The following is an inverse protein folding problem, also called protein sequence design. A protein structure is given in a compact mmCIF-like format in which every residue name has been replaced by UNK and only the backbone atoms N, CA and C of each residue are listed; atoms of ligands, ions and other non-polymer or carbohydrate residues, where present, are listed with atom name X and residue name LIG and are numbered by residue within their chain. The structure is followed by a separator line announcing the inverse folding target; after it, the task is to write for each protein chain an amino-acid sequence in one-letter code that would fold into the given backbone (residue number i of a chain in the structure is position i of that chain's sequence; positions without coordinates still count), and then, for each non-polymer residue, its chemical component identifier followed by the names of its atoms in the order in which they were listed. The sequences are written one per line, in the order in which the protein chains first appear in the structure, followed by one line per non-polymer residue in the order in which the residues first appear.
data_IF_027822781746
#
_entry.id   IF_027822781746
#
_cell.length_a   1.000
_cell.length_b   1.000
_cell.length_c   1.000
_cell.angle_alpha   90.00
_cell.angle_beta   90.00
_cell.angle_gamma   90.00
#
_symmetry.space_group_name_H-M   'P 1'
#
loop_
_entity.id
_entity.type
_entity.pdbx_description
1 polymer ?
#
# COMPACT_ATOMS: atom_id res chain seq x y z
N UNK A 1 -3.22 33.02 -12.87
CA UNK A 1 -1.66 32.33 -12.21
C UNK A 1 -2.73 31.29 -11.19
N UNK A 2 -2.61 30.18 -12.55
CA UNK A 2 -3.33 28.57 -12.09
C UNK A 2 -2.29 27.93 -11.58
N UNK A 3 -2.58 28.39 -9.95
CA UNK A 3 -1.50 27.19 -8.89
C UNK A 3 -1.77 25.77 -9.07
N UNK A 4 -0.99 25.43 -10.39
CA UNK A 4 -0.42 23.88 -10.51
C UNK A 4 0.03 23.17 -9.67
N UNK A 5 -0.62 23.19 -8.30
CA UNK A 5 0.52 22.03 -6.99
C UNK A 5 0.42 20.70 -7.82
N UNK A 6 1.96 20.71 -8.12
CA UNK A 6 2.73 19.47 -8.97
C UNK A 6 1.81 17.94 -7.77
N UNK A 7 1.38 17.13 -7.83
CA UNK A 7 1.90 16.03 -7.25
C UNK A 7 3.08 16.10 -6.42
N UNK A 8 2.64 15.63 -4.71
CA UNK A 8 4.22 15.38 -4.03
C UNK A 8 4.52 13.98 -4.76
N UNK A 9 6.02 14.22 -5.08
CA UNK A 9 7.40 13.37 -5.71
C UNK A 9 6.92 12.21 -4.50
N UNK A 10 6.80 10.17 -4.16
CA UNK A 10 6.26 9.81 -3.53
C UNK A 10 7.41 9.94 -2.92
N UNK A 11 9.16 9.62 -3.29
CA UNK A 11 10.23 9.24 -2.14
C UNK A 11 10.14 10.19 -1.13
N UNK A 12 10.04 11.10 -1.73
CA UNK A 12 10.49 12.99 -0.81
C UNK A 12 9.39 12.94 0.07
N UNK A 13 8.36 12.59 -0.25
CA UNK A 13 7.20 12.64 0.90
C UNK A 13 7.59 11.31 2.07
N UNK A 14 7.41 9.78 1.63
CA UNK A 14 7.89 8.82 2.03
C UNK A 14 8.82 9.56 3.13
N UNK A 15 9.85 10.16 2.65
CA UNK A 15 11.29 10.47 3.79
C UNK A 15 10.72 11.41 4.75
N UNK A 16 9.95 12.44 4.47
CA UNK A 16 9.43 13.33 5.39
C UNK A 16 8.06 12.99 6.54
N UNK A 17 7.35 11.87 5.98
CA UNK A 17 6.63 11.25 6.83
C UNK A 17 7.38 10.57 7.74
N UNK A 18 8.33 9.56 7.33
CA UNK A 18 9.20 8.85 8.05
C UNK A 18 10.19 9.77 9.32
N UNK A 19 10.49 10.76 8.79
CA UNK A 19 11.09 11.62 9.80
C UNK A 19 10.41 12.06 10.41
N UNK A 20 9.07 12.60 10.51
CA UNK A 20 7.93 13.31 10.91
C UNK A 20 7.38 11.91 12.44
N UNK A 21 7.28 10.75 11.70
CA UNK A 21 6.88 9.53 13.04
C UNK A 21 8.01 9.32 13.95
N UNK A 22 9.70 9.62 13.40
CA UNK A 22 10.52 9.22 14.18
C UNK A 22 10.84 10.66 15.23
N UNK A 23 10.37 12.05 14.94
CA UNK A 23 10.63 12.98 16.05
C UNK A 23 9.31 12.48 16.56
N UNK A 24 8.14 12.18 16.92
CA UNK A 24 6.76 12.39 17.29
C UNK A 24 6.62 11.05 18.08
N UNK A 25 7.47 10.16 17.98
CA UNK A 25 7.35 8.57 18.78
C UNK A 25 9.28 8.39 19.22
N UNK A 26 9.01 8.47 20.78
CA UNK A 26 10.53 8.12 21.19
C UNK A 26 10.79 6.52 21.02
N UNK A 27 9.88 5.76 20.48
CA UNK A 27 10.61 4.34 20.02
C UNK A 27 11.15 4.24 19.18
N UNK A 28 12.44 3.70 19.45
CA UNK A 28 13.77 3.78 18.62
C UNK A 28 14.25 2.44 18.57
N UNK A 29 14.91 1.91 17.11
CA UNK A 29 15.46 0.74 17.02
C UNK A 29 14.37 -0.35 16.53
N UNK A 30 14.53 -2.07 16.66
CA UNK A 30 14.54 -2.63 16.16
C UNK A 30 12.51 -2.84 16.83
N UNK A 31 12.57 -2.05 17.75
CA UNK A 31 10.57 -2.05 18.50
C UNK A 31 10.08 -1.00 17.93
N UNK A 32 10.75 0.13 17.74
CA UNK A 32 10.10 1.06 16.74
C UNK A 32 9.60 0.70 15.31
N UNK A 33 10.51 -0.10 14.57
CA UNK A 33 10.40 -0.91 13.49
C UNK A 33 9.38 -2.10 13.65
N UNK A 34 9.09 -2.88 14.37
CA UNK A 34 8.03 -3.68 14.96
C UNK A 34 6.67 -3.20 15.00
N UNK A 35 6.69 -1.63 15.64
CA UNK A 35 5.72 -1.25 16.14
C UNK A 35 5.02 -0.46 14.10
N UNK A 36 6.02 -0.21 13.67
CA UNK A 36 5.59 0.53 12.29
C UNK A 36 4.76 -0.69 11.38
N UNK A 37 5.56 -2.00 11.45
CA UNK A 37 5.10 -2.96 10.85
C UNK A 37 3.46 -3.86 11.33
N UNK A 38 3.44 -3.20 12.84
CA UNK A 38 1.95 -4.13 13.16
C UNK A 38 0.83 -2.95 12.92
N UNK A 39 1.36 -1.91 12.81
CA UNK A 39 0.50 -0.57 11.85
C UNK A 39 -0.40 -1.16 10.95
N UNK A 40 0.15 -1.83 9.55
CA UNK A 40 -0.27 -2.38 8.73
C UNK A 40 -1.39 -3.17 9.05
N UNK A 41 -1.64 -3.77 10.30
CA UNK A 41 -2.88 -4.65 10.75
C UNK A 41 -3.81 -3.87 11.00
N UNK A 42 -3.64 -2.40 11.71
CA UNK A 42 -5.22 -1.78 12.12
C UNK A 42 -5.52 -0.88 10.52
N UNK A 43 -4.44 -0.44 9.45
CA UNK A 43 -4.98 0.05 8.10
C UNK A 43 -5.70 -1.05 7.76
N UNK A 44 -5.17 -2.03 7.68
CA UNK A 44 -5.94 -3.16 6.62
C UNK A 44 -7.16 -3.53 7.44
N UNK A 45 -7.15 -3.46 8.44
CA UNK A 45 -8.83 -3.60 9.56
C UNK A 45 -9.44 -2.36 9.21
N UNK A 46 -9.14 -0.86 8.98
CA UNK A 46 -9.65 0.16 8.38
C UNK A 46 -10.15 0.06 7.01
N UNK A 47 -9.61 -0.88 5.98
CA UNK A 47 -9.99 -1.17 4.64
C UNK A 47 -11.17 -2.09 5.15
N UNK A 48 -11.21 -3.13 5.73
CA UNK A 48 -12.16 -4.04 5.67
C UNK A 48 -13.51 -3.09 6.34
N UNK A 49 -13.24 -2.10 7.03
CA UNK A 49 -14.36 -1.35 7.88
C UNK A 49 -14.98 -0.50 6.47
N UNK A 50 -14.67 0.23 5.95
CA UNK A 50 -14.42 0.90 4.75
C UNK A 50 -15.29 0.15 3.74
N UNK A 51 -15.19 -1.15 3.17
CA UNK A 51 -15.59 -2.09 2.45
C UNK A 51 -16.91 -2.49 3.06
N UNK A 52 -16.99 -2.91 3.97
CA UNK A 52 -17.94 -3.57 4.78
C UNK A 52 -19.10 -1.94 5.00
N UNK A 53 -18.45 -1.32 5.12
CA UNK A 53 -19.79 0.55 4.81
C UNK A 53 -19.75 0.54 3.67
N UNK A 54 -19.42 0.76 2.47
CA UNK A 54 -19.62 1.39 1.62
C UNK A 54 -20.75 -0.45 0.28
N UNK A 55 -20.58 -1.11 1.19
CA UNK A 55 -21.18 -2.67 0.65
C UNK A 55 -22.46 -2.63 1.31
N UNK A 56 -22.49 -1.70 2.55
CA UNK A 56 -23.52 -2.15 3.41
C UNK A 56 -24.47 -3.38 4.14
N UNK A 57 -23.07 -4.31 4.44
CA UNK A 57 -23.32 -5.78 4.73
C UNK A 57 -23.02 -5.79 6.03
N UNK A 58 -23.54 -4.57 6.71
CA UNK A 58 -23.77 -4.96 8.23
C UNK A 58 -25.16 -4.09 8.92
N UNK A 59 -25.96 -5.12 8.52
CA UNK A 59 -27.30 -4.85 8.68
C UNK A 59 -27.81 -3.79 9.39
N UNK A 60 -26.96 -3.44 10.84
CA UNK A 60 -27.79 -2.35 11.39
C UNK A 60 -26.84 -0.93 10.86
N UNK A 61 -26.36 -0.54 10.34
CA UNK A 61 -25.67 0.30 9.85
C UNK A 61 -26.18 0.93 8.42
N UNK A 62 -26.57 0.17 8.19
CA UNK A 62 -26.66 0.13 6.27
C UNK A 62 -25.17 0.74 5.34
N UNK A 63 -25.07 1.57 4.37
CA UNK A 63 -24.20 2.25 4.01
C UNK A 63 -23.78 3.22 4.33
N UNK A 64 -22.55 3.03 5.02
CA UNK A 64 -22.17 4.25 5.80
C UNK A 64 -20.53 4.61 5.12
N UNK A 65 -19.98 3.97 4.29
CA UNK A 65 -18.93 4.46 3.85
C UNK A 65 -18.89 4.36 2.04
N UNK A 66 -18.10 5.29 1.47
CA UNK A 66 -17.92 5.22 0.16
C UNK A 66 -17.01 4.47 -0.53
N UNK A 67 -16.99 4.43 -2.23
CA UNK A 67 -15.87 3.35 -2.48
C UNK A 67 -14.57 4.78 -2.66
N UNK A 68 -14.64 5.97 -2.45
CA UNK A 68 -13.78 6.66 -2.20
C UNK A 68 -12.82 6.46 -0.72
N UNK A 69 -13.78 6.07 0.00
CA UNK A 69 -13.41 5.90 1.13
C UNK A 69 -12.44 4.51 1.44
N UNK A 70 -12.51 3.98 0.53
CA UNK A 70 -11.99 2.26 0.65
C UNK A 70 -10.54 2.56 -0.22
N UNK A 71 -10.74 3.26 -1.59
CA UNK A 71 -9.73 3.87 -1.89
C UNK A 71 -8.46 4.71 -1.27
N UNK A 72 -9.17 5.70 -0.19
CA UNK A 72 -7.69 5.83 0.94
C UNK A 72 -7.74 4.90 1.61
N UNK A 73 -8.39 4.59 1.87
CA UNK A 73 -7.99 3.24 3.48
C UNK A 73 -6.44 2.47 2.65
N UNK A 74 -7.05 2.35 1.16
CA UNK A 74 -6.26 1.39 0.51
C UNK A 74 -4.89 2.60 0.37
N UNK A 75 -4.43 4.02 0.34
CA UNK A 75 -3.44 4.40 0.17
C UNK A 75 -3.42 4.63 1.60
N UNK A 76 -3.95 4.34 3.01
CA UNK A 76 -3.09 4.75 3.63
C UNK A 76 -2.21 2.92 4.13
N UNK A 77 -2.53 2.03 3.59
CA UNK A 77 -1.82 1.24 3.81
C UNK A 77 -0.62 1.15 2.96
N UNK A 78 -0.90 1.57 1.26
CA UNK A 78 0.85 1.82 0.59
C UNK A 78 1.29 2.82 1.55
N UNK A 79 0.96 3.80 2.24
CA UNK A 79 1.72 5.12 2.51
C UNK A 79 2.47 4.17 3.97
N UNK A 80 1.87 3.56 4.91
CA UNK A 80 2.18 2.50 6.19
C UNK A 80 3.43 1.77 5.58
N UNK A 81 3.20 0.55 4.38
CA UNK A 81 4.16 -0.29 4.12
C UNK A 81 5.29 0.79 4.23
N UNK A 82 5.37 1.21 3.01
CA UNK A 82 6.65 2.34 2.40
C UNK A 82 7.19 2.78 3.44
N UNK A 83 6.28 3.59 4.65
CA UNK A 83 7.17 4.27 6.03
C UNK A 83 7.67 2.99 6.24
N UNK A 84 7.07 1.55 6.95
CA UNK A 84 7.72 0.88 7.80
C UNK A 84 9.03 0.29 6.68
N UNK A 85 9.15 0.16 5.58
CA UNK A 85 10.17 -0.39 4.65
C UNK A 85 11.66 0.97 5.08
N UNK A 86 10.98 2.01 4.69
CA UNK A 86 12.02 3.26 5.21
C UNK A 86 12.85 3.32 6.14
N UNK A 87 11.95 2.56 7.15
CA UNK A 87 12.32 2.40 8.40
C UNK A 87 13.40 1.63 8.58
N UNK A 88 12.85 0.33 7.89
CA UNK A 88 13.85 -1.22 7.78
C UNK A 88 15.17 -0.93 7.32
N UNK A 89 15.13 -0.02 5.97
CA UNK A 89 16.53 -0.06 4.71
C UNK A 89 15.91 1.30 4.49
N UNK A 90 17.30 2.39 4.38
CA UNK A 90 17.61 3.25 3.70
C UNK A 90 17.56 3.54 2.24
N UNK A 91 17.49 1.95 1.67
CA UNK A 91 17.62 1.71 0.27
C UNK A 91 16.12 1.31 -0.47
N UNK A 92 15.33 1.81 0.66
CA UNK A 92 13.58 1.33 0.48
C UNK A 92 13.08 1.61 -1.04
N UNK A 93 13.60 2.44 -1.60
CA UNK A 93 13.61 3.10 -2.92
C UNK A 93 13.89 1.78 -4.25
N UNK A 94 14.87 1.66 -4.16
CA UNK A 94 15.78 0.73 -4.80
C UNK A 94 15.00 -0.37 -4.54
N UNK A 95 15.16 -1.46 -3.52
CA UNK A 95 14.37 -1.98 -2.92
C UNK A 95 12.63 -2.65 -3.23
N UNK A 96 11.82 -1.23 -2.88
CA UNK A 96 10.51 -1.63 -4.07
C UNK A 96 10.43 -1.32 -5.27
N UNK A 97 11.72 -0.56 -5.62
CA UNK A 97 11.70 -0.43 -7.04
C UNK A 97 11.91 -1.94 -7.61
N UNK A 98 13.34 -2.41 -7.52
CA UNK A 98 13.94 -3.61 -7.85
C UNK A 98 12.61 -4.57 -7.56
N UNK A 99 11.70 -5.11 -6.56
CA UNK A 99 11.10 -6.00 -6.27
C UNK A 99 9.97 -5.48 -7.05
N UNK A 100 9.34 -4.18 -7.34
CA UNK A 100 8.13 -4.37 -8.49
C UNK A 100 8.94 -4.54 -9.93
N UNK A 101 9.73 -4.21 -10.46
CA UNK A 101 10.47 -4.72 -11.83
C UNK A 101 10.15 -6.47 -11.71
N UNK A 102 10.67 -7.10 -10.86
CA UNK A 102 10.75 -8.91 -10.80
C UNK A 102 9.33 -9.26 -10.72
N UNK A 103 7.84 -8.48 -10.34
CA UNK A 103 7.03 -8.99 -10.25
C UNK A 103 6.17 -8.38 -11.55
N UNK A 104 6.41 -7.31 -12.10
CA UNK A 104 5.84 -6.90 -13.31
C UNK A 104 6.74 -8.36 -14.59
N UNK A 105 8.02 -8.80 -14.20
CA UNK A 105 8.93 -9.32 -15.32
C UNK A 105 7.75 -10.87 -15.25
N UNK A 106 7.92 -11.20 -13.79
CA UNK A 106 6.75 -12.75 -13.95
C UNK A 106 5.61 -12.85 -14.01
N UNK A 107 4.62 -11.59 -14.12
CA UNK A 107 3.32 -11.48 -14.64
C UNK A 107 2.88 -11.50 -15.86
N UNK A 108 3.61 -10.24 -16.90
CA UNK A 108 3.27 -10.24 -18.31
C UNK A 108 4.10 -11.36 -18.84
N UNK A 109 5.39 -11.45 -18.32
CA UNK A 109 6.29 -12.92 -18.68
C UNK A 109 5.36 -13.96 -18.87
N UNK A 110 5.03 -14.31 -17.85
CA UNK A 110 3.91 -16.08 -17.79
C UNK A 110 2.72 -16.07 -18.84
N UNK A 111 2.50 -14.65 -19.37
CA UNK A 111 1.02 -14.40 -19.56
C UNK A 111 1.64 -15.28 -21.92
N UNK A 112 2.56 -14.49 -21.71
CA UNK A 112 2.94 -14.67 -23.58
C UNK A 112 3.38 -15.95 -23.65
N UNK A 113 3.73 -16.95 -22.81
CA UNK A 113 4.33 -18.37 -23.03
C UNK A 113 3.33 -19.52 -22.65
N UNK A 114 2.07 -19.25 -22.56
CA UNK A 114 0.92 -20.24 -22.64
C UNK A 114 1.14 -21.10 -23.72
N UNK A 115 1.12 -22.26 -23.70
CA UNK A 115 1.19 -22.89 -25.26
C UNK A 115 -0.44 -23.73 -25.44
N UNK A 116 -1.04 -22.89 -27.07
CA UNK A 116 -2.53 -23.03 -26.88
C UNK A 116 -3.01 -24.72 -27.43
N UNK A 117 -3.27 -25.47 -26.47
CA UNK A 117 -3.28 -26.98 -26.58
C UNK A 117 -5.07 -26.95 -26.27
N UNK A 118 -5.49 -25.79 -27.00
CA UNK A 118 -7.54 -26.29 -27.72
C UNK A 118 -7.20 -27.00 -28.73
N UNK A 119 -6.89 -27.81 -29.26
CA UNK A 119 -7.19 -28.45 -30.53
C UNK A 119 -6.44 -29.77 -30.63
N UNK A 120 -7.19 -30.61 -29.63
CA UNK A 120 -7.59 -32.04 -29.76
C UNK A 120 -8.71 -32.46 -28.93
N UNK A 121 -10.03 -32.46 -29.47
CA UNK A 121 -10.51 -34.21 -28.81
C UNK A 121 -11.92 -33.77 -29.68
N UNK A 122 -12.20 -34.73 -30.51
CA UNK A 122 -13.44 -34.89 -31.12
C UNK A 122 -14.14 -35.49 -29.80
#
# INVERSE_FOLDING_TARGET
MSDHTSAPELWSTIDTLTQWVDTTRPVEGREGLLLRILKLTEEVGEVSEAVIGATGQNPRKGVTHTWDDVEAELCDVVITALVALRTLTPEAREVFGGHLGRVLERSVGRHSERPSWRETRE
#
